data_IF_559563690841
#
_entry.id   IF_559563690841
#
_cell.length_a   1.000
_cell.length_b   1.000
_cell.length_c   1.000
_cell.angle_alpha   90.00
_cell.angle_beta   90.00
_cell.angle_gamma   90.00
#
_symmetry.space_group_name_H-M   'P 1'
#
loop_
_entity.id
_entity.type
_entity.pdbx_description
1 polymer ?
#
# COMPACT_ATOMS: atom_id res chain seq x y z
N UNK A 1 -20.80 48.91 -2.88
CA UNK A 1 -20.86 48.24 -1.95
C UNK A 1 -21.08 46.68 -2.08
N UNK A 2 -22.05 46.47 -2.74
CA UNK A 2 -22.39 45.36 -3.51
C UNK A 2 -22.02 44.09 -4.09
N UNK A 3 -21.24 44.56 -5.14
CA UNK A 3 -20.53 44.26 -5.99
C UNK A 3 -19.50 43.65 -5.85
N UNK A 4 -18.76 44.05 -4.31
CA UNK A 4 -17.06 43.84 -4.26
C UNK A 4 -17.75 43.04 -2.64
N UNK A 5 -19.24 42.48 -2.03
CA UNK A 5 -19.36 41.86 -1.15
C UNK A 5 -19.50 40.85 -1.46
N UNK A 6 -19.83 40.42 -3.50
CA UNK A 6 -20.60 39.13 -4.53
C UNK A 6 -19.00 38.63 -4.65
N UNK A 7 -18.14 39.38 -4.86
CA UNK A 7 -17.05 39.17 -5.25
C UNK A 7 -16.12 38.30 -4.14
N UNK A 8 -16.47 39.44 -3.29
CA UNK A 8 -15.67 37.95 -1.74
C UNK A 8 -16.08 36.61 -1.74
N UNK A 9 -17.14 37.21 -1.93
CA UNK A 9 -18.02 35.68 -1.65
C UNK A 9 -17.97 34.30 -2.27
N UNK A 10 -17.97 35.02 -3.52
CA UNK A 10 -17.31 33.90 -4.65
C UNK A 10 -16.06 33.44 -4.60
N UNK A 11 -14.94 34.57 -4.34
CA UNK A 11 -13.54 34.33 -4.16
C UNK A 11 -13.29 33.13 -2.37
N UNK A 12 -13.72 33.30 -1.73
CA UNK A 12 -14.15 32.28 -0.09
C UNK A 12 -14.92 31.23 -1.26
N UNK A 13 -15.91 31.07 -1.94
CA UNK A 13 -16.53 29.84 -2.32
C UNK A 13 -15.31 28.92 -2.82
N UNK A 14 -14.99 29.63 -3.67
CA UNK A 14 -13.91 28.95 -4.56
C UNK A 14 -12.68 27.95 -3.87
N UNK A 15 -12.38 28.58 -2.62
CA UNK A 15 -10.90 28.13 -1.54
C UNK A 15 -11.28 26.36 -1.55
N UNK A 16 -12.89 26.32 -1.10
CA UNK A 16 -13.28 25.24 -0.44
C UNK A 16 -13.72 23.88 -1.91
N UNK A 17 -13.14 24.48 -2.45
CA UNK A 17 -13.41 23.74 -4.17
C UNK A 17 -11.66 22.73 -4.60
N UNK A 18 -10.97 23.96 -4.20
CA UNK A 18 -9.50 23.52 -3.93
C UNK A 18 -8.90 22.52 -2.87
N UNK A 19 -9.66 22.85 -1.99
CA UNK A 19 -9.03 21.70 -1.34
C UNK A 19 -8.78 20.30 -1.16
N UNK A 20 -7.85 19.92 -2.69
CA UNK A 20 -7.38 18.69 -3.29
C UNK A 20 -6.86 17.58 -2.05
N UNK A 21 -7.26 17.07 -1.26
CA UNK A 21 -7.44 16.06 -0.59
C UNK A 21 -8.54 15.00 -0.49
N UNK A 22 -9.33 14.07 -1.44
CA UNK A 22 -10.54 13.98 -1.16
C UNK A 22 -10.45 12.74 -2.13
N UNK A 23 -9.14 12.11 -2.28
CA UNK A 23 -8.75 10.60 -2.59
C UNK A 23 -7.23 10.30 -2.12
N UNK A 24 -7.63 10.19 -0.93
CA UNK A 24 -5.94 9.21 -0.10
C UNK A 24 -5.47 7.76 -0.41
N UNK A 25 -6.02 7.21 -1.80
CA UNK A 25 -5.54 6.17 -2.19
C UNK A 25 -3.89 6.69 -1.90
N UNK A 26 -3.58 6.48 -1.05
CA UNK A 26 -1.96 6.60 -0.74
C UNK A 26 -1.11 5.56 -1.01
N UNK A 27 -0.21 5.60 -2.07
CA UNK A 27 1.09 5.11 -2.71
C UNK A 27 1.44 4.07 -1.60
N UNK A 28 1.94 4.73 -0.02
CA UNK A 28 1.97 4.40 0.75
C UNK A 28 1.71 3.34 1.72
N UNK A 29 0.08 2.89 1.26
CA UNK A 29 -0.94 1.84 1.46
C UNK A 29 -0.26 0.14 1.23
N UNK A 30 0.28 0.52 -0.03
CA UNK A 30 0.39 -0.68 -0.94
C UNK A 30 1.75 -1.13 -0.85
N UNK A 31 1.68 -2.36 -0.03
CA UNK A 31 3.07 -3.40 0.27
C UNK A 31 3.32 -3.65 -1.12
N UNK A 32 4.39 -3.01 -2.07
CA UNK A 32 4.61 -3.87 -3.11
C UNK A 32 5.57 -4.93 -2.88
N UNK A 33 5.06 -6.05 -3.54
CA UNK A 33 5.90 -7.27 -3.73
C UNK A 33 7.15 -7.56 -3.97
N UNK A 34 8.16 -7.54 -3.73
CA UNK A 34 9.24 -7.63 -3.44
C UNK A 34 9.93 -8.67 -3.90
N UNK A 35 9.30 -9.91 -3.92
CA UNK A 35 9.62 -11.44 -4.44
C UNK A 35 8.38 -12.38 -3.69
N UNK A 36 8.44 -13.10 -4.78
CA UNK A 36 7.89 -14.13 -4.96
C UNK A 36 7.90 -15.29 -5.02
N UNK A 37 7.91 -16.53 -4.68
CA UNK A 37 8.15 -17.67 -4.40
C UNK A 37 6.81 -18.93 -4.34
N UNK A 38 6.97 -20.29 -5.38
CA UNK A 38 5.83 -21.56 -5.07
C UNK A 38 6.69 -22.39 -4.79
N UNK A 39 6.14 -23.16 -4.51
CA UNK A 39 6.84 -24.87 -3.89
C UNK A 39 6.04 -25.68 -3.96
N UNK A 40 5.78 -27.23 -3.67
CA UNK A 40 4.94 -27.96 -4.14
C UNK A 40 5.66 -29.30 -3.14
N UNK A 41 5.03 -29.48 -1.77
CA UNK A 41 5.01 -30.40 -0.45
C UNK A 41 4.79 -31.17 -0.30
N UNK A 42 4.32 -32.03 -0.02
CA UNK A 42 2.83 -32.76 0.38
C UNK A 42 2.11 -33.02 0.02
N UNK A 43 1.99 -33.12 -1.72
CA UNK A 43 0.47 -32.75 -2.04
C UNK A 43 -0.23 -31.49 -1.94
N UNK A 44 0.61 -30.62 -1.59
CA UNK A 44 -0.28 -29.01 -1.50
C UNK A 44 1.31 -28.29 -2.28
N UNK A 45 0.28 -27.36 -3.08
CA UNK A 45 1.20 -26.15 -3.05
C UNK A 45 1.29 -24.90 -1.57
N UNK A 46 2.28 -24.50 -2.03
CA UNK A 46 3.12 -23.04 -1.25
C UNK A 46 3.18 -22.03 -1.69
N UNK A 47 2.83 -20.85 -1.48
CA UNK A 47 2.74 -19.60 -1.99
C UNK A 47 3.13 -18.66 -0.99
N UNK A 48 4.71 -18.35 -1.31
CA UNK A 48 5.40 -17.14 -0.56
C UNK A 48 5.54 -15.56 -1.61
N UNK A 49 4.91 -14.80 -0.95
CA UNK A 49 4.68 -13.27 -0.79
C UNK A 49 5.74 -12.22 0.00
N UNK A 50 6.81 -11.91 -0.56
CA UNK A 50 7.27 -10.44 -0.16
C UNK A 50 6.90 -9.32 -0.11
N UNK A 51 6.81 -8.86 1.13
CA UNK A 51 6.92 -7.44 0.98
C UNK A 51 8.07 -6.34 1.46
N UNK A 52 8.27 -5.17 1.34
CA UNK A 52 9.07 -4.50 1.56
C UNK A 52 8.45 -3.23 2.36
N UNK A 53 8.81 -3.19 3.58
CA UNK A 53 8.53 -1.88 4.55
C UNK A 53 8.80 -0.84 4.07
N UNK A 54 8.23 0.21 3.79
CA UNK A 54 8.90 1.30 2.67
C UNK A 54 8.46 2.33 4.22
N UNK A 55 8.16 2.42 5.03
CA UNK A 55 8.29 3.42 6.04
C UNK A 55 9.54 3.38 6.64
N UNK A 56 10.69 2.21 6.80
CA UNK A 56 11.70 1.70 7.08
C UNK A 56 13.26 2.90 6.21
N UNK A 57 12.50 2.98 5.17
CA UNK A 57 13.14 3.71 4.03
C UNK A 57 13.23 5.24 3.83
N UNK A 58 12.00 5.51 4.15
CA UNK A 58 12.01 7.53 4.33
C UNK A 58 12.75 8.13 5.51
N UNK A 59 13.51 7.50 5.83
CA UNK A 59 14.79 8.34 6.76
C UNK A 59 14.98 9.40 5.65
N UNK A 60 15.80 11.01 6.81
CA UNK A 60 16.51 12.26 5.90
C UNK A 60 17.05 11.62 4.82
N UNK A 61 17.03 12.11 3.84
CA UNK A 61 18.23 11.99 3.03
C UNK A 61 19.56 12.23 3.29
N UNK A 62 20.65 10.58 3.40
CA UNK A 62 21.69 11.03 3.72
C UNK A 62 21.74 9.55 4.97
N UNK A 63 21.04 9.41 5.53
CA UNK A 63 21.24 8.46 6.22
C UNK A 63 21.12 6.95 5.69
N UNK A 64 22.35 6.50 5.26
CA UNK A 64 22.66 4.57 5.42
C UNK A 64 21.56 3.80 6.56
N UNK A 65 20.58 3.30 6.08
CA UNK A 65 20.04 2.38 7.30
C UNK A 65 20.72 1.52 7.51
N UNK A 66 21.51 1.89 8.74
CA UNK A 66 22.49 0.51 9.15
C UNK A 66 21.75 -0.56 9.48
N UNK A 67 20.32 -1.05 9.09
CA UNK A 67 19.55 -2.67 9.67
C UNK A 67 19.09 -2.43 8.34
N UNK A 68 18.72 -3.70 7.67
CA UNK A 68 17.44 -3.79 6.40
C UNK A 68 16.58 -3.96 6.59
N UNK A 69 15.71 -3.40 5.68
CA UNK A 69 14.28 -2.54 6.25
C UNK A 69 13.58 -4.31 6.78
N UNK A 70 12.99 -4.38 7.70
CA UNK A 70 11.63 -5.39 7.70
C UNK A 70 10.88 -6.12 6.44
N UNK A 71 11.45 -7.51 6.39
CA UNK A 71 10.80 -7.64 5.40
C UNK A 71 9.62 -8.77 6.13
N UNK A 72 8.54 -8.66 5.61
CA UNK A 72 6.93 -9.08 5.38
C UNK A 72 7.11 -10.44 4.57
N UNK A 73 6.59 -11.67 5.57
CA UNK A 73 6.42 -12.37 4.16
C UNK A 73 5.30 -13.10 4.59
N UNK A 74 4.07 -12.71 3.33
CA UNK A 74 2.86 -13.84 3.59
C UNK A 74 2.71 -14.99 2.90
N UNK A 75 2.28 -16.25 3.37
CA UNK A 75 2.21 -17.64 3.33
C UNK A 75 0.94 -18.00 2.84
N UNK A 76 0.63 -18.81 2.27
CA UNK A 76 -0.34 -19.41 1.55
C UNK A 76 -0.46 -20.52 0.99
N UNK A 77 -1.30 -21.67 1.34
CA UNK A 77 -1.33 -23.30 1.02
C UNK A 77 -2.54 -23.76 0.30
N UNK A 78 -2.56 -24.61 -0.59
CA UNK A 78 -3.74 -25.16 -0.62
C UNK A 78 -3.32 -26.56 -1.77
N UNK A 79 -4.92 -27.10 -2.05
CA UNK A 79 -4.50 -28.23 -3.31
C UNK A 79 -4.57 -28.17 -4.92
N UNK A 80 -4.48 -26.91 -4.78
CA UNK A 80 -4.42 -25.93 -6.31
C UNK A 80 -3.38 -24.35 -5.45
N UNK A 81 -3.39 -23.88 -7.09
CA UNK A 81 -2.27 -22.71 -6.86
C UNK A 81 -3.46 -21.71 -6.91
N UNK A 82 -4.72 -22.16 -7.33
CA UNK A 82 -5.93 -20.65 -7.15
C UNK A 82 -5.71 -21.15 -5.26
N UNK A 83 -6.14 -21.55 -4.75
CA UNK A 83 -6.66 -22.17 -3.45
C UNK A 83 -5.48 -21.24 -2.55
N UNK A 84 -4.41 -21.48 -3.00
CA UNK A 84 -3.04 -20.82 -2.00
C UNK A 84 -2.96 -19.58 -2.50
N UNK A 85 -3.22 -19.05 -3.40
CA UNK A 85 -3.20 -17.43 -3.80
C UNK A 85 -4.07 -16.63 -3.01
N UNK A 86 -5.69 -17.98 -2.89
CA UNK A 86 -7.21 -17.03 -2.14
C UNK A 86 -6.19 -17.39 -0.79
N UNK A 87 -6.25 -17.97 0.19
CA UNK A 87 -5.08 -18.00 1.26
C UNK A 87 -4.34 -17.11 1.71
N UNK A 88 -3.41 -16.93 0.77
CA UNK A 88 -2.25 -15.95 0.80
C UNK A 88 -2.95 -14.12 1.33
N UNK A 89 -4.07 -14.08 -0.02
CA UNK A 89 -4.42 -12.85 0.24
C UNK A 89 -5.56 -12.97 1.26
N UNK A 90 -6.23 -13.80 1.79
CA UNK A 90 -6.99 -13.57 3.24
C UNK A 90 -5.82 -13.43 4.38
N UNK A 91 -4.80 -14.18 4.51
CA UNK A 91 -4.15 -14.05 5.58
C UNK A 91 -2.85 -12.85 5.64
N UNK A 92 -2.89 -12.21 4.13
CA UNK A 92 -2.45 -10.88 4.28
C UNK A 92 -2.67 -9.79 4.96
N UNK A 93 -1.95 -9.12 5.73
CA UNK A 93 -2.11 -8.50 6.70
C UNK A 93 -1.87 -6.96 5.87
N UNK A 94 -1.73 -7.13 4.63
CA UNK A 94 -2.07 -5.47 4.04
C UNK A 94 -2.58 -5.89 2.44
N UNK A 95 -3.44 -4.98 1.65
CA UNK A 95 -3.92 -5.22 0.88
C UNK A 95 -2.57 -5.31 -0.55
N UNK A 96 -2.72 -6.39 -0.99
CA UNK A 96 -1.57 -6.13 -2.19
C UNK A 96 -2.56 -5.69 -3.42
N UNK A 97 -1.38 -5.03 -4.15
CA UNK A 97 -1.80 -4.20 -5.20
C UNK A 97 -2.19 -5.62 -6.39
#
# INVERSE_FOLDING_TARGET
MTRVKYVVILMSSLTFFLSGCWDNGEVQEINYLSAFGIDFQDGEYYIYAQMLDYESLSGPEGSIPSSQPPIWVGKGRGKTLAEATRELYTTSQQKLS
#
